data_IF_021578384430
#
_entry.id   IF_021578384430
#
_cell.length_a   1.000
_cell.length_b   1.000
_cell.length_c   1.000
_cell.angle_alpha   90.00
_cell.angle_beta   90.00
_cell.angle_gamma   90.00
#
_symmetry.space_group_name_H-M   'P 1'
#
loop_
_entity.id
_entity.type
_entity.pdbx_description
1 polymer ?
#
# COMPACT_ATOMS: atom_id res chain seq x y z
N UNK A 1 -31.79 -7.37 -19.38
CA UNK A 1 -33.48 -7.11 -18.63
C UNK A 1 -32.92 -8.14 -17.90
N UNK A 2 -32.94 -8.21 -16.22
CA UNK A 2 -33.51 -9.23 -15.56
C UNK A 2 -33.17 -8.74 -14.13
N UNK A 3 -33.49 -7.32 -13.16
CA UNK A 3 -33.06 -7.72 -11.84
C UNK A 3 -33.28 -8.75 -11.13
N UNK A 4 -32.60 -9.07 -10.19
CA UNK A 4 -32.73 -9.70 -8.93
C UNK A 4 -33.36 -9.17 -8.23
N UNK A 5 -34.22 -9.29 -6.82
CA UNK A 5 -35.34 -8.67 -6.18
C UNK A 5 -34.58 -8.15 -5.25
N UNK A 6 -34.98 -6.74 -4.56
CA UNK A 6 -34.41 -6.20 -3.34
C UNK A 6 -35.13 -6.80 -2.46
N UNK A 7 -34.37 -7.89 -1.63
CA UNK A 7 -34.65 -8.19 -0.07
C UNK A 7 -34.03 -7.88 0.91
N UNK A 8 -34.26 -6.86 1.59
CA UNK A 8 -34.27 -6.47 2.84
C UNK A 8 -33.48 -7.00 3.59
N UNK A 9 -32.18 -6.98 3.87
CA UNK A 9 -31.79 -7.72 5.13
C UNK A 9 -31.56 -7.25 6.13
N UNK A 10 -32.63 -7.85 7.03
CA UNK A 10 -33.31 -7.91 8.03
C UNK A 10 -32.04 -8.24 8.74
N UNK A 11 -30.69 -7.63 9.19
CA UNK A 11 -29.83 -8.37 10.12
C UNK A 11 -30.95 -8.61 11.37
N UNK A 12 -31.38 -9.61 12.40
CA UNK A 12 -31.73 -9.30 13.33
C UNK A 12 -30.26 -9.33 14.31
N UNK A 13 -30.05 -8.35 14.95
CA UNK A 13 -29.59 -8.58 16.38
C UNK A 13 -29.13 -10.06 17.13
N UNK A 14 -28.29 -10.69 16.40
CA UNK A 14 -27.31 -11.68 17.16
C UNK A 14 -26.04 -10.91 17.21
N UNK A 15 -25.41 -10.38 18.40
CA UNK A 15 -24.40 -9.53 18.48
C UNK A 15 -23.20 -10.40 17.30
N UNK A 16 -22.38 -9.32 17.31
CA UNK A 16 -20.95 -9.60 16.51
C UNK A 16 -20.43 -10.66 17.28
N UNK A 17 -19.70 -11.90 16.89
CA UNK A 17 -18.73 -12.34 17.61
C UNK A 17 -17.46 -12.02 18.81
N UNK A 18 -17.65 -11.75 19.88
CA UNK A 18 -16.50 -11.04 20.65
C UNK A 18 -15.52 -11.69 20.86
N UNK A 19 -15.29 -12.83 20.00
CA UNK A 19 -13.95 -13.63 19.93
C UNK A 19 -12.91 -13.29 19.83
N UNK A 20 -12.62 -12.11 18.46
CA UNK A 20 -11.77 -11.15 17.88
C UNK A 20 -10.60 -10.14 18.84
N UNK A 21 -11.57 -10.09 20.01
CA UNK A 21 -11.07 -8.76 20.98
C UNK A 21 -9.83 -9.66 21.66
N UNK A 22 -8.15 -9.62 21.39
CA UNK A 22 -7.70 -10.23 22.14
C UNK A 22 -7.65 -9.13 23.47
N UNK A 23 -7.34 -9.42 24.41
CA UNK A 23 -7.25 -8.76 25.60
C UNK A 23 -5.81 -7.72 25.64
N UNK A 24 -5.88 -6.40 25.64
CA UNK A 24 -5.17 -5.60 25.49
C UNK A 24 -3.97 -5.91 26.57
N UNK A 25 -3.92 -6.53 27.58
CA UNK A 25 -3.57 -6.51 28.83
C UNK A 25 -2.21 -7.74 29.04
N UNK A 26 -2.13 -8.53 27.82
CA UNK A 26 -1.74 -9.78 27.66
C UNK A 26 -0.66 -9.53 26.73
N UNK A 27 0.43 -8.41 26.52
CA UNK A 27 1.09 -7.96 25.47
C UNK A 27 2.66 -8.40 25.77
N UNK A 28 3.20 -9.75 25.43
CA UNK A 28 4.97 -9.73 25.85
C UNK A 28 5.57 -8.42 24.95
N UNK A 29 6.29 -8.02 25.64
CA UNK A 29 7.64 -6.70 25.74
C UNK A 29 8.67 -7.72 24.54
N UNK A 30 8.63 -6.86 23.28
CA UNK A 30 9.46 -7.48 22.38
C UNK A 30 10.69 -6.76 22.48
N UNK A 31 11.44 -7.47 21.59
CA UNK A 31 12.99 -6.69 21.76
C UNK A 31 13.22 -6.26 20.67
N UNK A 32 13.98 -4.79 21.00
CA UNK A 32 13.97 -3.31 19.99
C UNK A 32 14.74 -3.63 19.18
N UNK A 33 13.49 -3.66 17.52
CA UNK A 33 14.25 -4.29 16.43
C UNK A 33 15.56 -3.62 15.95
N UNK A 34 15.78 -2.36 16.39
CA UNK A 34 17.07 -1.56 16.15
C UNK A 34 18.69 -2.49 16.69
N UNK A 35 18.25 -2.69 17.68
CA UNK A 35 19.56 -3.17 18.76
C UNK A 35 19.38 -4.71 18.77
N UNK A 36 18.18 -5.23 18.81
CA UNK A 36 18.17 -6.72 18.64
C UNK A 36 18.30 -7.22 20.26
N UNK A 37 18.11 -5.85 20.93
CA UNK A 37 17.99 -5.90 22.87
C UNK A 37 19.14 -5.76 23.57
N UNK A 38 19.89 -5.37 22.31
CA UNK A 38 21.24 -4.74 23.37
C UNK A 38 21.29 -3.31 23.95
N UNK A 39 19.73 -2.56 23.98
CA UNK A 39 19.88 -1.48 24.32
C UNK A 39 20.79 0.03 23.23
N UNK A 40 22.15 -0.14 22.96
CA UNK A 40 22.89 0.22 22.34
C UNK A 40 22.91 0.50 21.15
N UNK A 41 23.39 1.60 20.33
CA UNK A 41 23.53 1.06 18.42
C UNK A 41 24.49 0.84 18.07
N UNK A 42 24.44 0.04 17.07
CA UNK A 42 25.47 -0.95 16.71
C UNK A 42 26.46 0.01 15.82
N UNK A 43 27.75 -0.69 17.07
CA UNK A 43 29.28 0.56 16.63
C UNK A 43 29.78 -0.12 15.25
N UNK A 44 30.23 0.25 14.56
CA UNK A 44 31.16 0.30 13.02
C UNK A 44 32.24 -0.19 13.59
N UNK A 45 33.10 -1.61 13.35
CA UNK A 45 34.17 -1.97 14.26
C UNK A 45 35.46 -0.83 14.42
N UNK A 46 35.44 0.17 13.84
CA UNK A 46 36.75 0.90 14.13
C UNK A 46 36.03 2.23 14.76
N UNK A 47 35.39 2.77 15.39
CA UNK A 47 35.33 3.51 15.92
C UNK A 47 34.99 3.38 17.55
N UNK A 48 36.50 4.63 18.44
CA UNK A 48 36.37 4.37 19.92
C UNK A 48 35.62 5.01 19.95
N UNK A 49 34.07 5.02 20.39
CA UNK A 49 33.23 6.23 20.83
C UNK A 49 32.21 5.49 21.97
N UNK A 50 31.96 6.31 22.89
CA UNK A 50 31.40 5.93 23.90
C UNK A 50 29.79 5.12 23.46
N UNK A 51 29.28 4.13 23.53
CA UNK A 51 27.85 3.11 23.48
C UNK A 51 26.80 4.06 23.32
N UNK A 52 26.67 4.75 22.17
CA UNK A 52 25.59 5.71 22.08
C UNK A 52 24.00 4.65 22.59
N UNK A 53 22.84 5.65 22.96
CA UNK A 53 21.63 4.75 23.37
C UNK A 53 21.20 4.64 22.51
N UNK A 54 19.97 3.12 21.87
CA UNK A 54 19.73 3.04 21.13
C UNK A 54 18.11 4.09 20.98
N UNK A 55 18.41 4.93 20.38
CA UNK A 55 16.98 5.89 20.54
C UNK A 55 15.54 5.65 20.36
N UNK A 56 15.53 4.59 19.37
CA UNK A 56 14.11 3.73 19.62
C UNK A 56 13.66 3.53 21.07
N UNK A 57 14.56 2.39 21.51
CA UNK A 57 14.10 2.12 23.02
C UNK A 57 14.88 2.94 24.37
N UNK A 58 15.41 3.78 23.88
CA UNK A 58 16.38 4.81 24.82
C UNK A 58 16.97 4.15 25.86
N UNK A 59 18.05 2.91 25.43
CA UNK A 59 18.75 2.25 26.06
C UNK A 59 18.18 0.87 26.84
N UNK A 60 16.73 0.82 26.71
CA UNK A 60 16.15 -0.20 27.15
C UNK A 60 15.74 -1.91 26.88
N UNK A 61 16.67 -1.41 25.44
CA UNK A 61 16.33 -2.72 24.84
C UNK A 61 15.52 -3.86 24.40
N UNK A 62 14.32 -3.01 24.83
CA UNK A 62 12.78 -3.41 24.66
C UNK A 62 11.91 -2.43 23.96
N UNK A 63 11.06 -2.59 23.43
CA UNK A 63 10.04 -1.80 22.64
C UNK A 63 8.87 -1.66 23.81
N UNK A 64 8.22 -0.74 24.80
CA UNK A 64 7.14 -0.73 25.22
C UNK A 64 6.05 -0.83 23.86
N UNK A 65 5.09 -1.76 24.05
CA UNK A 65 4.08 -1.56 22.89
C UNK A 65 3.38 -0.21 22.63
N UNK A 66 3.54 0.54 23.62
CA UNK A 66 2.55 2.03 23.63
C UNK A 66 3.35 3.16 23.56
N UNK A 67 3.62 3.85 22.77
CA UNK A 67 3.36 5.41 23.46
C UNK A 67 1.62 5.78 22.62
N UNK A 68 1.38 6.69 24.35
CA UNK A 68 0.10 6.39 24.20
C UNK A 68 -0.31 7.20 23.17
N UNK A 69 -1.33 7.39 22.31
CA UNK A 69 -1.12 8.13 21.00
C UNK A 69 -2.28 8.73 21.96
N UNK A 70 -2.20 9.67 23.14
CA UNK A 70 -3.14 11.07 22.98
C UNK A 70 -3.89 11.55 21.69
N UNK A 71 -3.82 11.19 20.49
CA UNK A 71 -4.41 11.48 19.30
C UNK A 71 -5.65 11.26 19.55
N UNK A 72 -6.85 12.69 19.07
CA UNK A 72 -7.89 12.51 19.05
C UNK A 72 -8.68 11.78 17.51
N UNK A 73 -9.14 10.81 17.41
CA UNK A 73 -9.99 9.91 16.34
C UNK A 73 -10.25 11.58 15.31
N UNK A 74 -9.78 10.97 14.13
CA UNK A 74 -10.08 12.18 13.37
C UNK A 74 -11.09 11.37 11.87
N UNK A 75 -11.83 11.98 11.67
CA UNK A 75 -12.56 11.64 10.13
C UNK A 75 -12.62 13.06 9.63
N UNK A 76 -11.76 12.74 8.16
CA UNK A 76 -11.47 13.60 7.12
C UNK A 76 -12.17 13.11 5.57
N UNK A 77 -13.61 13.40 6.10
CA UNK A 77 -14.25 13.14 4.90
C UNK A 77 -13.26 14.14 3.68
N UNK A 78 -13.39 13.78 2.13
CA UNK A 78 -12.61 14.62 0.96
C UNK A 78 -14.14 15.65 1.03
N UNK A 79 -13.51 16.76 1.17
CA UNK A 79 -14.76 18.12 0.38
C UNK A 79 -14.15 18.21 -1.30
N UNK A 80 -15.30 18.17 -1.83
CA UNK A 80 -14.57 18.43 -3.19
C UNK A 80 -14.84 19.06 -3.33
N UNK A 81 -14.03 19.70 -4.50
CA UNK A 81 -14.13 21.13 -5.40
C UNK A 81 -15.32 21.35 -5.95
N UNK A 82 -15.99 22.66 -5.91
CA UNK A 82 -16.76 22.74 -6.47
C UNK A 82 -17.30 22.64 -8.10
N UNK A 83 -17.88 21.74 -8.60
CA UNK A 83 -18.48 21.38 -9.72
C UNK A 83 -17.52 19.76 -9.93
N UNK A 84 -16.87 19.50 -8.66
CA UNK A 84 -16.69 17.83 -9.34
C UNK A 84 -17.99 16.55 -8.54
N UNK A 85 -18.36 15.79 -9.24
CA UNK A 85 -19.00 15.20 -8.02
C UNK A 85 -18.37 13.54 -7.70
N UNK A 86 -18.06 12.67 -6.49
CA UNK A 86 -17.60 11.82 -6.61
C UNK A 86 -18.33 10.63 -7.25
N UNK A 87 -17.43 9.60 -7.64
CA UNK A 87 -17.60 8.38 -8.97
C UNK A 87 -17.74 7.57 -8.18
N UNK A 88 -18.14 6.21 -8.62
CA UNK A 88 -18.47 5.15 -7.78
C UNK A 88 -19.46 4.79 -6.95
N UNK A 89 -19.22 3.59 -6.39
CA UNK A 89 -19.94 2.77 -5.56
C UNK A 89 -20.22 3.66 -4.15
N UNK A 90 -21.01 3.74 -3.19
CA UNK A 90 -21.36 4.63 -1.93
C UNK A 90 -20.80 3.77 -1.00
N UNK A 91 -19.77 3.86 -0.26
CA UNK A 91 -19.66 3.81 1.48
C UNK A 91 -20.87 2.87 1.73
N UNK A 92 -20.73 1.76 2.30
CA UNK A 92 -21.25 0.94 3.11
C UNK A 92 -22.01 1.44 4.18
N UNK A 93 -20.90 1.92 5.06
CA UNK A 93 -20.49 2.82 6.89
C UNK A 93 -20.82 4.48 6.22
N UNK A 94 -21.64 4.65 7.33
CA UNK A 94 -21.79 6.21 7.27
C UNK A 94 -20.62 5.96 8.31
N UNK A 95 -19.64 7.60 7.88
CA UNK A 95 -18.75 8.28 8.57
C UNK A 95 -19.46 9.07 9.89
N UNK A 96 -20.51 9.34 10.10
CA UNK A 96 -21.90 10.30 11.10
C UNK A 96 -21.91 9.12 12.44
N UNK A 97 -21.76 7.37 11.88
CA UNK A 97 -22.13 6.86 12.47
C UNK A 97 -21.40 5.89 13.48
N UNK A 98 -21.06 6.23 14.98
CA UNK A 98 -20.75 6.26 16.11
C UNK A 98 -20.07 4.60 15.53
N UNK A 99 -20.85 3.79 15.15
CA UNK A 99 -20.46 2.16 14.65
C UNK A 99 -19.17 2.20 14.11
N UNK A 100 -19.15 3.24 13.15
CA UNK A 100 -17.83 3.14 12.12
C UNK A 100 -16.32 4.56 12.59
N UNK A 101 -16.79 4.86 13.83
CA UNK A 101 -15.71 5.78 14.60
C UNK A 101 -14.42 5.18 14.05
N UNK A 102 -13.31 6.08 13.81
CA UNK A 102 -12.08 5.38 14.07
C UNK A 102 -11.53 5.25 15.49
N UNK A 103 -10.71 4.72 15.83
CA UNK A 103 -10.00 4.40 17.24
C UNK A 103 -8.73 5.88 17.65
N UNK A 104 -8.65 5.74 18.56
CA UNK A 104 -7.47 6.95 18.90
C UNK A 104 -6.12 6.29 18.56
N UNK A 105 -5.77 7.09 17.62
CA UNK A 105 -4.69 6.86 16.63
C UNK A 105 -5.06 7.28 15.22
N UNK A 106 -5.96 6.34 15.08
CA UNK A 106 -6.58 6.11 13.37
C UNK A 106 -7.54 7.07 12.92
N UNK A 107 -7.28 7.35 11.52
CA UNK A 107 -8.03 8.56 10.94
C UNK A 107 -8.50 7.67 9.73
N UNK A 108 -10.19 7.99 9.37
CA UNK A 108 -11.02 7.43 8.34
C UNK A 108 -10.94 8.73 7.33
N UNK A 109 -10.13 8.82 6.03
CA UNK A 109 -9.87 9.97 5.24
C UNK A 109 -10.61 9.43 3.92
N UNK A 110 -10.51 10.01 2.35
CA UNK A 110 -10.82 9.63 1.72
C UNK A 110 -9.99 8.54 1.01
N UNK A 111 -10.51 7.73 0.17
CA UNK A 111 -9.18 6.37 -0.99
C UNK A 111 -10.07 7.20 -2.76
N UNK A 112 -11.03 6.41 -2.63
CA UNK A 112 -11.68 7.10 -4.38
C UNK A 112 -12.52 7.11 -4.50
N UNK A 113 -13.14 7.98 -5.32
CA UNK A 113 -15.07 8.71 -5.05
C UNK A 113 -15.40 8.69 -3.82
N UNK A 114 -16.44 7.63 -3.55
CA UNK A 114 -16.78 7.53 -2.61
C UNK A 114 -16.52 6.92 -1.67
N UNK A 115 -15.55 5.85 -1.75
CA UNK A 115 -14.81 5.28 -1.18
C UNK A 115 -13.59 6.11 -0.17
N UNK A 116 -13.49 5.37 1.42
CA UNK A 116 -12.77 5.60 1.88
C UNK A 116 -11.75 5.14 2.49
N UNK A 117 -10.71 5.35 3.60
CA UNK A 117 -9.54 4.60 3.86
C UNK A 117 -9.54 4.61 5.77
N UNK A 118 -8.87 3.61 6.37
CA UNK A 118 -8.70 3.78 7.72
C UNK A 118 -7.28 3.35 7.76
N UNK A 119 -6.50 4.28 8.01
CA UNK A 119 -5.21 4.79 8.20
C UNK A 119 -4.63 5.48 9.71
N UNK A 120 -3.35 5.00 10.14
CA UNK A 120 -3.28 5.73 11.12
C UNK A 120 -2.80 7.07 11.19
N UNK A 121 -2.94 7.55 12.08
CA UNK A 121 -2.18 9.43 12.65
C UNK A 121 -1.35 9.86 12.45
N UNK A 122 -0.48 8.91 12.98
CA UNK A 122 0.72 8.61 13.17
C UNK A 122 1.39 6.91 13.08
N UNK A 123 1.01 7.07 11.25
CA UNK A 123 2.55 6.10 10.81
C UNK A 123 2.42 6.13 9.49
N UNK A 124 2.54 5.05 8.87
CA UNK A 124 2.38 4.71 7.21
C UNK A 124 0.71 5.34 6.82
N UNK A 125 0.89 6.30 5.70
CA UNK A 125 -0.16 6.40 5.01
C UNK A 125 0.18 6.23 3.49
N UNK A 126 -1.23 6.15 2.95
CA UNK A 126 -0.83 6.15 1.50
C UNK A 126 -0.09 7.76 0.73
N UNK A 127 0.34 7.55 -0.03
CA UNK A 127 1.25 9.01 -0.69
C UNK A 127 1.18 8.56 -2.22
N UNK A 128 1.45 9.59 -2.70
CA UNK A 128 1.64 9.61 -4.40
C UNK A 128 1.56 8.49 -5.13
N UNK A 129 2.95 7.85 -4.47
CA UNK A 129 3.22 6.67 -5.05
C UNK A 129 2.27 5.61 -5.04
N UNK A 130 1.25 5.28 -3.87
CA UNK A 130 0.27 4.08 -4.08
C UNK A 130 -0.87 4.68 -5.56
N UNK A 131 -0.86 5.99 -5.27
CA UNK A 131 -1.67 6.82 -6.36
C UNK A 131 -1.29 6.37 -8.02
N UNK A 132 0.01 6.73 -7.83
CA UNK A 132 0.18 6.37 -9.02
C UNK A 132 0.56 5.31 -9.67
N UNK A 133 1.05 3.91 -8.88
CA UNK A 133 1.10 2.41 -8.57
C UNK A 133 -0.53 2.20 -9.60
N UNK A 134 -1.21 2.29 -8.71
CA UNK A 134 -2.84 2.12 -8.94
C UNK A 134 -3.20 2.81 -10.25
N UNK A 135 -3.39 4.31 -10.95
CA UNK A 135 -3.47 4.78 -11.89
C UNK A 135 -2.47 3.75 -13.25
N UNK A 136 -1.39 3.66 -13.11
CA UNK A 136 -0.65 2.81 -13.90
C UNK A 136 -0.92 1.69 -14.32
N UNK A 137 -0.90 1.06 -13.17
CA UNK A 137 -1.89 -0.44 -13.29
C UNK A 137 -2.95 -0.62 -13.93
N UNK A 138 -3.98 0.27 -13.87
CA UNK A 138 -5.75 0.23 -14.23
C UNK A 138 -5.46 1.11 -15.41
N UNK A 139 -4.50 1.77 -16.09
CA UNK A 139 -4.28 2.29 -17.31
C UNK A 139 -3.45 0.90 -18.20
N UNK A 140 -2.56 0.20 -17.69
CA UNK A 140 -2.65 -0.80 -18.55
C UNK A 140 -3.43 -1.87 -18.25
N UNK A 141 -4.18 -2.40 -17.59
CA UNK A 141 -5.20 -3.01 -17.46
C UNK A 141 -6.41 -2.84 -18.31
N UNK A 142 -6.58 -1.40 -18.76
CA UNK A 142 -7.76 -1.14 -19.92
C UNK A 142 -8.47 -1.96 -20.84
N UNK A 143 -9.39 -2.37 -21.17
CA UNK A 143 -9.86 -3.19 -22.24
C UNK A 143 -9.30 -4.94 -21.75
N UNK A 144 -8.56 -5.52 -21.02
CA UNK A 144 -8.14 -6.31 -20.47
C UNK A 144 -9.14 -6.77 -19.64
N UNK A 145 -9.44 -8.05 -19.67
CA UNK A 145 -10.83 -8.67 -18.53
C UNK A 145 -9.82 -9.26 -17.24
N UNK A 146 -10.06 -8.34 -15.93
CA UNK A 146 -9.15 -8.88 -15.17
C UNK A 146 -10.39 -9.79 -13.96
N UNK A 147 -9.92 -11.01 -14.21
CA UNK A 147 -10.67 -11.73 -12.98
C UNK A 147 -10.40 -11.95 -12.15
N UNK A 148 -8.88 -12.00 -11.45
CA UNK A 148 -8.54 -11.98 -10.34
C UNK A 148 -7.44 -10.81 -10.22
N UNK A 149 -7.35 -9.87 -9.12
CA UNK A 149 -6.16 -9.28 -8.38
C UNK A 149 -5.90 -9.20 -6.96
N UNK A 150 -4.07 -9.44 -7.20
CA UNK A 150 -3.66 -9.25 -6.06
C UNK A 150 -2.88 -8.51 -5.43
N UNK A 151 -2.61 -7.66 -4.60
CA UNK A 151 -2.03 -6.37 -3.87
C UNK A 151 -0.72 -7.25 -3.23
N UNK A 152 0.69 -7.11 -3.03
CA UNK A 152 1.50 -7.65 -2.46
C UNK A 152 2.22 -6.75 -1.64
N UNK A 153 2.01 -7.07 -0.35
CA UNK A 153 2.93 -6.08 0.47
C UNK A 153 1.39 -5.31 1.38
N UNK A 154 0.25 -4.96 0.63
CA UNK A 154 -0.99 -4.37 0.63
C UNK A 154 -1.06 -2.93 1.37
N UNK A 155 -0.72 -3.37 2.48
CA UNK A 155 -0.42 -2.33 4.01
C UNK A 155 -1.79 -2.05 4.21
N UNK A 156 -2.18 -0.76 4.23
CA UNK A 156 -4.04 -0.36 4.34
C UNK A 156 -4.78 -0.57 3.58
N UNK A 157 -4.68 -1.42 2.38
CA UNK A 157 -5.34 -1.61 1.63
C UNK A 157 -5.14 -0.28 0.55
N UNK A 158 -4.49 0.52 0.44
CA UNK A 158 -4.53 1.68 -0.53
C UNK A 158 -4.19 1.47 -2.23
N UNK A 159 -3.20 0.64 -3.05
CA UNK A 159 -3.36 0.03 -4.24
C UNK A 159 -4.40 -0.63 -4.31
N UNK A 160 -4.81 -1.59 -3.36
CA UNK A 160 -5.85 -2.80 -3.46
C UNK A 160 -7.08 -2.03 -4.09
N UNK A 161 -7.47 -1.11 -3.22
CA UNK A 161 -8.80 -0.07 -3.10
C UNK A 161 -9.19 0.35 -3.68
N UNK A 162 -8.20 1.54 -4.60
CA UNK A 162 -8.11 2.25 -5.73
C UNK A 162 -7.91 1.10 -6.62
N UNK A 163 -7.47 -0.14 -7.27
CA UNK A 163 -7.67 -0.59 -8.22
C UNK A 163 -9.14 -1.07 -8.44
N UNK A 164 -9.68 -2.07 -7.35
CA UNK A 164 -10.29 -2.60 -7.21
C UNK A 164 -11.80 -1.65 -7.26
N UNK A 165 -11.43 -0.43 -7.05
CA UNK A 165 -12.62 0.68 -7.10
C UNK A 165 -12.26 1.04 -8.80
N UNK A 166 -11.40 1.44 -9.73
CA UNK A 166 -11.58 1.46 -10.46
C UNK A 166 -11.68 0.50 -11.85
N UNK A 167 -11.76 -0.85 -11.75
CA UNK A 167 -11.53 -1.97 -12.68
C UNK A 167 -13.07 -2.60 -12.31
N UNK A 168 -13.45 -2.71 -11.19
CA UNK A 168 -14.54 -3.19 -10.62
C UNK A 168 -14.48 -4.79 -10.82
N UNK A 169 -12.91 -5.50 -10.34
CA UNK A 169 -12.78 -6.97 -10.39
C UNK A 169 -13.95 -7.69 -9.50
N UNK A 170 -13.96 -9.21 -10.47
CA UNK A 170 -14.54 -10.11 -9.50
C UNK A 170 -13.94 -10.63 -8.26
N UNK A 171 -13.13 -10.27 -8.27
CA UNK A 171 -12.11 -11.13 -6.88
C UNK A 171 -10.57 -9.76 -6.69
N UNK A 172 -10.54 -9.54 -5.69
CA UNK A 172 -9.48 -9.05 -5.09
C UNK A 172 -8.43 -9.56 -4.06
N UNK A 173 -7.38 -9.39 -4.02
CA UNK A 173 -6.68 -10.61 -2.76
C UNK A 173 -5.11 -9.26 -2.27
N UNK A 174 -5.10 -8.93 -0.93
CA UNK A 174 -4.16 -7.74 -0.81
C UNK A 174 -3.52 -8.96 0.34
N UNK A 175 -2.42 -9.01 0.44
CA UNK A 175 -1.44 -9.88 1.08
C UNK A 175 -0.95 -8.78 1.91
N UNK A 176 -1.07 -8.68 3.74
CA UNK A 176 0.25 -8.08 4.28
C UNK A 176 0.27 -8.47 5.57
N UNK A 177 1.41 -8.46 6.13
CA UNK A 177 2.26 -9.50 7.43
C UNK A 177 2.28 -8.82 8.77
N UNK A 178 1.73 -7.58 8.63
CA UNK A 178 2.07 -6.46 9.54
C UNK A 178 0.00 -6.64 10.46
N UNK A 179 -0.24 -7.12 11.61
CA UNK A 179 -1.40 -7.16 11.82
C UNK A 179 -2.60 -5.45 11.95
N UNK A 180 -1.74 -4.89 12.52
CA UNK A 180 -2.35 -3.27 12.91
C UNK A 180 -2.61 -2.83 11.28
N UNK A 181 -2.14 -3.07 9.99
CA UNK A 181 -2.37 -2.43 8.66
C UNK A 181 -3.42 -3.76 8.25
N UNK A 182 -3.33 -5.34 8.72
CA UNK A 182 -4.13 -5.99 8.30
C UNK A 182 -5.68 -5.68 9.00
N UNK A 183 -5.68 -5.45 10.13
CA UNK A 183 -6.87 -4.83 10.72
C UNK A 183 -7.47 -3.36 9.97
N UNK A 184 -6.78 -2.53 9.70
CA UNK A 184 -6.99 -1.15 8.88
C UNK A 184 -7.69 -1.63 7.91
N UNK A 185 -6.59 -2.39 6.73
CA UNK A 185 -7.54 -2.55 5.54
C UNK A 185 -8.48 -3.66 5.64
N UNK A 186 -8.47 -4.64 6.43
CA UNK A 186 -10.12 -4.99 6.83
C UNK A 186 -11.38 -3.91 7.50
N UNK A 187 -11.43 -3.22 8.00
CA UNK A 187 -11.99 -1.94 8.56
C UNK A 187 -12.46 -0.92 7.27
N UNK A 188 -11.07 -0.54 6.07
CA UNK A 188 -11.51 -0.60 5.09
C UNK A 188 -11.95 -0.78 4.37
N UNK A 189 -12.23 -2.32 4.18
CA UNK A 189 -13.24 -2.82 3.31
C UNK A 189 -14.07 -3.54 3.58
N UNK A 190 -14.78 -2.85 4.90
CA UNK A 190 -15.73 -3.80 5.22
C UNK A 190 -16.45 -2.40 5.20
N UNK A 191 -16.43 -1.43 5.70
CA UNK A 191 -16.77 -0.03 5.29
C UNK A 191 -17.17 0.77 4.15
N UNK A 192 -16.54 0.38 2.97
CA UNK A 192 -16.39 0.58 1.51
C UNK A 192 -17.59 -0.48 1.15
N UNK A 193 -18.16 -1.64 1.96
CA UNK A 193 -19.16 -2.95 1.56
C UNK A 193 -18.60 -3.38 0.42
N UNK A 194 -17.26 -3.74 0.38
CA UNK A 194 -16.37 -4.44 -0.87
C UNK A 194 -16.71 -5.76 -0.40
N UNK A 195 -17.57 -6.80 -1.42
CA UNK A 195 -17.92 -8.22 -0.79
C UNK A 195 -16.66 -9.39 -2.19
N UNK A 196 -16.14 -8.61 -2.64
CA UNK A 196 -14.83 -9.09 -3.62
C UNK A 196 -13.75 -8.85 -3.50
N UNK A 197 -13.17 -8.36 -2.01
CA UNK A 197 -12.24 -7.74 -1.68
C UNK A 197 -11.68 -8.66 -0.04
N UNK A 198 -10.37 -8.93 -0.49
CA UNK A 198 -10.45 -10.03 0.89
C UNK A 198 -8.57 -9.59 1.19
N UNK A 199 -8.70 -9.77 2.58
CA UNK A 199 -6.87 -9.14 3.12
C UNK A 199 -6.71 -10.57 3.91
N UNK A 200 -5.27 -11.21 2.93
CA UNK A 200 -5.12 -12.33 3.79
C UNK A 200 -4.29 -11.61 4.84
N UNK A 201 -4.14 -12.28 5.83
CA UNK A 201 -2.81 -11.93 6.84
C UNK A 201 -2.13 -12.87 6.45
N UNK A 202 -0.89 -12.30 6.60
CA UNK A 202 0.27 -13.35 5.94
C UNK A 202 1.75 -12.91 5.30
N UNK A 203 2.78 -13.46 5.51
CA UNK A 203 3.98 -13.05 4.50
C UNK A 203 4.14 -13.25 3.28
N UNK A 204 3.78 -12.50 2.51
CA UNK A 204 4.09 -12.65 1.03
C UNK A 204 5.47 -13.68 0.25
N UNK A 205 6.33 -13.80 1.31
CA UNK A 205 7.60 -14.69 1.11
C UNK A 205 6.68 -15.99 1.55
N UNK A 206 5.56 -16.42 2.20
CA UNK A 206 5.43 -17.58 2.42
C UNK A 206 4.42 -18.51 1.33
N UNK A 207 4.53 -19.89 1.10
CA UNK A 207 4.38 -20.81 0.24
C UNK A 207 2.95 -21.14 0.55
N UNK A 208 2.50 -20.95 1.54
CA UNK A 208 1.40 -21.32 2.55
C UNK A 208 -0.09 -20.66 2.39
N UNK A 209 0.24 -19.36 1.22
CA UNK A 209 -0.67 -18.70 0.94
C UNK A 209 -1.09 -19.20 -0.59
N UNK A 210 -2.11 -19.49 -0.66
CA UNK A 210 -2.72 -20.27 -2.15
C UNK A 210 -3.66 -19.13 -2.57
N UNK A 211 -3.55 -18.85 -3.48
CA UNK A 211 -4.46 -17.65 -4.38
C UNK A 211 -3.57 -18.55 -5.76
N UNK A 212 -5.29 -18.51 -6.29
CA UNK A 212 -4.82 -18.51 -7.77
C UNK A 212 -4.19 -17.66 -8.67
N UNK A 213 -3.99 -17.99 -9.82
CA UNK A 213 -2.58 -16.58 -10.77
C UNK A 213 -3.44 -15.43 -11.35
N UNK A 214 -3.40 -14.45 -10.87
CA UNK A 214 -4.53 -12.94 -11.11
C UNK A 214 -3.38 -12.44 -12.24
N UNK A 215 -4.53 -11.86 -13.13
CA UNK A 215 -4.67 -10.94 -14.45
C UNK A 215 -3.34 -10.16 -14.01
N UNK A 216 -3.68 -9.09 -13.08
CA UNK A 216 -3.15 -8.17 -12.19
C UNK A 216 -2.70 -8.84 -11.01
N UNK A 217 -1.01 -8.24 -10.86
CA UNK A 217 -0.51 -7.99 -9.58
C UNK A 217 0.18 -6.69 -9.28
N UNK A 218 -0.30 -6.36 -8.11
CA UNK A 218 0.69 -5.29 -7.69
C UNK A 218 1.43 -5.13 -6.21
N UNK A 219 2.25 -3.96 -6.05
CA UNK A 219 3.09 -3.64 -4.91
C UNK A 219 3.54 -2.59 -4.88
N UNK A 220 3.99 -2.24 -3.68
CA UNK A 220 4.68 -1.13 -3.17
C UNK A 220 5.37 -1.48 -1.77
N UNK A 221 7.29 -1.95 -2.77
CA UNK A 221 8.04 -2.53 -1.56
C UNK A 221 8.75 -1.24 -1.10
N UNK A 222 9.00 -1.77 0.30
CA UNK A 222 9.71 -0.71 0.87
C UNK A 222 10.86 -0.36 0.38
N UNK A 223 11.46 0.67 0.38
CA UNK A 223 12.42 1.28 -0.11
C UNK A 223 13.91 1.91 0.47
N UNK A 224 13.87 1.40 1.57
CA UNK A 224 15.45 1.49 2.21
C UNK A 224 16.36 0.39 2.92
N UNK A 225 17.13 -0.19 2.06
CA UNK A 225 17.95 -1.42 2.71
C UNK A 225 18.16 -1.41 4.12
N UNK A 226 17.66 -2.11 5.40
CA UNK A 226 17.43 -2.14 6.29
C UNK A 226 19.21 -1.68 6.98
N UNK A 227 19.97 -1.39 6.43
CA UNK A 227 21.68 -1.05 6.75
C UNK A 227 21.77 0.05 6.15
N UNK A 228 21.14 0.92 5.24
CA UNK A 228 21.16 2.51 4.89
C UNK A 228 19.88 3.12 5.43
N UNK A 229 20.36 4.38 6.41
CA UNK A 229 19.69 5.32 6.62
C UNK A 229 19.78 5.41 8.56
N UNK A 230 18.90 6.66 8.59
CA UNK A 230 18.35 6.91 9.99
C UNK A 230 17.54 6.10 10.13
N UNK A 231 16.88 4.94 11.03
CA UNK A 231 15.79 4.10 11.33
C UNK A 231 14.74 4.99 11.97
N UNK A 232 13.25 5.48 11.48
CA UNK A 232 12.15 6.35 11.94
C UNK A 232 12.20 6.01 13.15
N UNK A 233 11.62 6.98 14.19
CA UNK A 233 11.22 7.02 15.31
C UNK A 233 10.12 6.21 15.79
N UNK A 234 9.39 5.86 14.76
CA UNK A 234 7.89 5.22 14.83
C UNK A 234 8.21 3.74 14.30
N UNK A 235 7.57 2.78 14.85
CA UNK A 235 8.01 1.26 14.22
C UNK A 235 7.33 0.96 13.27
N UNK A 236 6.06 1.57 13.02
CA UNK A 236 5.37 1.28 11.97
C UNK A 236 5.84 1.80 10.45
N UNK A 237 6.33 3.12 10.74
CA UNK A 237 6.91 3.60 9.57
C UNK A 237 8.58 2.96 9.16
N UNK A 238 8.90 2.52 10.22
CA UNK A 238 10.10 1.47 9.56
C UNK A 238 10.39 0.40 9.08
N UNK A 239 8.88 -0.40 9.43
CA UNK A 239 8.90 -1.44 8.26
C UNK A 239 8.25 -1.46 7.23
N UNK A 240 7.46 0.04 6.66
CA UNK A 240 6.85 0.59 5.61
C UNK A 240 8.25 1.10 4.83
N UNK A 241 9.14 1.64 5.48
CA UNK A 241 10.19 2.29 4.34
C UNK A 241 11.52 1.79 4.27
N UNK A 242 11.53 0.69 5.29
CA UNK A 242 12.57 -0.73 5.14
C UNK A 242 12.57 -1.70 5.04
N UNK A 243 13.63 -2.50 4.28
CA UNK A 243 13.31 -3.87 3.49
C UNK A 243 13.70 -4.70 4.71
N UNK A 244 12.72 -5.21 5.82
CA UNK A 244 12.55 -6.00 6.80
C UNK A 244 12.23 -7.24 6.89
N UNK A 245 11.52 -6.74 5.41
CA UNK A 245 10.38 -8.22 4.88
C UNK A 245 10.74 -8.94 4.03
N UNK A 246 12.22 -8.13 2.96
CA UNK A 246 12.66 -8.25 1.41
C UNK A 246 11.90 -7.45 0.68
N UNK A 247 13.09 -6.70 0.14
CA UNK A 247 13.13 -5.91 -1.07
C UNK A 247 12.50 -5.76 -2.40
N UNK A 248 13.12 -5.19 -3.45
CA UNK A 248 12.28 -5.46 -4.83
C UNK A 248 12.38 -6.69 -5.19
N UNK A 249 13.56 -7.76 -4.89
CA UNK A 249 13.65 -9.06 -5.15
C UNK A 249 12.31 -9.96 -4.96
N UNK A 250 12.00 -9.87 -3.81
CA UNK A 250 11.18 -10.21 -2.79
C UNK A 250 9.69 -10.21 -3.33
N UNK A 251 9.60 -8.86 -3.88
CA UNK A 251 8.34 -8.70 -4.37
C UNK A 251 7.88 -9.28 -5.90
N UNK A 252 9.67 -9.30 -6.76
CA UNK A 252 9.16 -9.83 -7.71
C UNK A 252 9.32 -11.61 -8.13
N UNK A 253 9.38 -12.15 -6.65
CA UNK A 253 9.47 -13.44 -6.57
C UNK A 253 8.18 -13.98 -6.46
N UNK A 254 7.26 -12.96 -5.42
CA UNK A 254 6.11 -13.39 -5.08
C UNK A 254 4.98 -12.93 -6.13
N UNK A 255 5.61 -11.68 -6.94
CA UNK A 255 4.48 -11.61 -8.07
C UNK A 255 4.45 -12.92 -9.36
N UNK A 256 5.69 -13.65 -9.22
CA UNK A 256 6.26 -14.62 -10.26
C UNK A 256 5.37 -15.69 -9.92
N UNK A 257 4.77 -15.66 -8.73
CA UNK A 257 3.91 -17.21 -8.25
C UNK A 257 2.64 -16.91 -8.30
N UNK A 258 2.19 -15.40 -8.27
CA UNK A 258 0.71 -15.16 -8.37
C UNK A 258 0.20 -14.43 -9.80
N UNK A 259 1.57 -13.90 -10.64
CA UNK A 259 1.09 -13.60 -12.07
C UNK A 259 0.93 -14.53 -12.74
N UNK A 260 -0.69 -14.37 -13.85
CA UNK A 260 -1.34 -15.67 -14.46
C UNK A 260 -0.61 -15.65 -15.62
N UNK A 261 -0.09 -16.87 -16.41
CA UNK A 261 0.90 -17.36 -17.51
C UNK A 261 0.39 -17.01 -18.55
N UNK A 262 -0.21 -15.67 -19.04
CA UNK A 262 -0.47 -14.86 -19.59
C UNK A 262 0.64 -13.77 -20.65
N UNK A 263 0.51 -13.44 -21.93
CA UNK A 263 0.87 -12.54 -22.21
C UNK A 263 0.19 -10.83 -22.22
N UNK A 264 -1.09 -10.69 -21.68
CA UNK A 264 -1.54 -10.03 -21.16
C UNK A 264 -1.86 -9.43 -19.74
N UNK A 265 -1.24 -10.52 -18.96
CA UNK A 265 -1.12 -10.31 -17.38
C UNK A 265 0.12 -9.41 -17.10
N UNK A 266 -0.53 -8.50 -15.94
CA UNK A 266 0.70 -7.23 -15.20
C UNK A 266 0.88 -7.44 -13.97
N UNK A 267 2.19 -7.06 -13.87
CA UNK A 267 2.90 -7.43 -12.45
C UNK A 267 3.55 -5.79 -12.44
N UNK A 268 2.71 -4.91 -11.48
CA UNK A 268 2.89 -3.21 -11.45
C UNK A 268 3.56 -2.58 -10.58
N UNK A 269 4.59 -2.51 -10.01
CA UNK A 269 5.67 -1.63 -8.62
C UNK A 269 5.79 -0.88 -8.95
N UNK A 270 5.99 -0.07 -7.28
CA UNK A 270 7.09 0.95 -7.16
C UNK A 270 8.22 0.97 -6.69
N UNK A 271 9.47 1.77 -7.12
CA UNK A 271 10.50 1.41 -6.30
C UNK A 271 11.51 3.31 -6.19
N UNK A 272 12.24 3.36 -5.95
CA UNK A 272 12.65 4.50 -6.17
C UNK A 272 13.36 5.09 -6.97
N UNK A 273 13.86 5.80 -7.82
CA UNK A 273 14.70 6.31 -8.86
C UNK A 273 15.82 6.11 -8.68
N UNK A 274 16.25 5.22 -7.67
CA UNK A 274 17.68 5.29 -6.94
C UNK A 274 18.27 3.99 -7.61
N UNK A 275 16.89 2.73 -7.58
CA UNK A 275 17.18 1.51 -7.11
C UNK A 275 16.82 0.86 -8.95
N UNK A 276 16.80 1.58 -10.12
CA UNK A 276 16.24 0.84 -11.18
C UNK A 276 17.02 -0.16 -11.32
N UNK A 277 18.65 -0.06 -11.73
CA UNK A 277 19.56 -1.51 -11.89
C UNK A 277 19.07 -3.10 -11.15
N UNK A 278 19.08 -2.52 -9.91
CA UNK A 278 18.71 -3.20 -8.99
C UNK A 278 17.16 -4.13 -9.49
N UNK A 279 16.26 -3.15 -9.81
CA UNK A 279 14.76 -3.57 -10.14
C UNK A 279 15.16 -4.37 -11.72
N UNK A 280 15.52 -4.02 -12.45
CA UNK A 280 15.94 -4.38 -13.75
C UNK A 280 16.01 -5.70 -13.46
N UNK A 281 17.04 -6.17 -12.88
CA UNK A 281 18.42 -7.41 -12.59
C UNK A 281 16.78 -8.87 -11.88
N UNK A 282 16.56 -8.18 -10.89
CA UNK A 282 15.59 -8.58 -10.32
C UNK A 282 13.92 -8.63 -10.92
N UNK A 283 13.78 -8.24 -11.85
CA UNK A 283 12.30 -8.79 -13.44
C UNK A 283 12.95 -9.91 -13.84
N UNK A 284 14.06 -9.24 -14.67
CA UNK A 284 14.83 -10.05 -15.18
C UNK A 284 15.55 -11.72 -14.47
N UNK A 285 15.47 -11.66 -13.46
CA UNK A 285 15.96 -12.59 -12.86
C UNK A 285 14.41 -13.75 -12.21
N UNK A 286 13.11 -13.59 -12.71
CA UNK A 286 11.89 -14.04 -12.34
C UNK A 286 11.36 -14.21 -13.80
N UNK A 287 11.84 -14.09 -14.49
CA UNK A 287 11.71 -13.98 -16.21
C UNK A 287 10.60 -13.46 -16.60
N UNK A 288 10.30 -11.83 -16.34
CA UNK A 288 9.56 -11.28 -16.85
C UNK A 288 10.46 -10.45 -17.70
N UNK A 289 10.04 -9.65 -18.54
CA UNK A 289 10.69 -8.24 -19.25
C UNK A 289 9.33 -6.77 -18.63
N UNK A 290 10.25 -6.11 -19.01
CA UNK A 290 9.53 -4.40 -18.95
C UNK A 290 9.09 -3.68 -19.95
N UNK A 291 7.49 -4.14 -19.97
CA UNK A 291 6.52 -3.18 -21.12
C UNK A 291 6.93 -1.57 -20.77
N UNK A 292 7.24 -0.87 -19.65
CA UNK A 292 6.84 0.27 -19.94
C UNK A 292 7.68 0.67 -18.00
N UNK A 293 7.97 1.43 -18.41
CA UNK A 293 9.13 2.36 -16.93
C UNK A 293 8.48 3.80 -16.93
N UNK A 294 7.93 4.37 -16.07
CA UNK A 294 7.90 5.20 -15.34
C UNK A 294 8.61 6.33 -14.55
N UNK A 295 9.05 7.18 -14.51
CA UNK A 295 10.09 7.88 -13.74
C UNK A 295 9.52 9.31 -13.47
N UNK A 296 9.38 9.31 -12.12
CA UNK A 296 8.43 10.57 -11.62
C UNK A 296 9.21 11.09 -10.59
N UNK A 297 8.97 12.91 -11.07
CA UNK A 297 9.70 14.26 -10.58
C UNK A 297 8.80 14.49 -9.88
N UNK A 298 8.92 14.72 -7.93
CA UNK A 298 7.88 15.41 -7.82
C UNK A 298 7.15 17.04 -7.81
N UNK A 299 8.62 17.70 -8.87
CA UNK A 299 8.38 18.84 -9.78
C UNK A 299 9.04 19.07 -10.98
N UNK A 300 8.88 19.48 -11.83
CA UNK A 300 9.21 19.73 -13.37
C UNK A 300 10.79 20.16 -13.04
N UNK A 301 10.83 21.00 -12.26
CA UNK A 301 12.37 21.73 -11.58
C UNK A 301 13.71 20.83 -11.19
N UNK A 302 13.27 19.36 -10.75
CA UNK A 302 14.06 18.81 -10.33
C UNK A 302 15.17 17.23 -11.11
N UNK A 303 16.37 17.40 -10.81
CA UNK A 303 17.14 16.82 -11.70
C UNK A 303 17.22 15.40 -11.89
N UNK A 304 16.16 14.53 -10.45
CA UNK A 304 16.19 13.20 -10.79
C UNK A 304 14.68 12.47 -10.29
N UNK A 305 14.83 11.73 -10.91
CA UNK A 305 13.10 10.85 -10.69
C UNK A 305 13.51 10.51 -9.00
N UNK A 306 12.27 10.80 -8.35
CA UNK A 306 11.74 10.20 -6.43
C UNK A 306 11.70 8.87 -6.70
N UNK A 307 10.54 8.27 -7.57
CA UNK A 307 10.18 7.12 -7.58
C UNK A 307 10.10 6.97 -9.12
N UNK A 308 10.39 5.37 -9.53
CA UNK A 308 9.88 5.15 -10.38
C UNK A 308 8.68 3.62 -10.68
N UNK A 309 8.05 3.74 -11.22
CA UNK A 309 6.50 2.52 -11.12
C UNK A 309 7.00 1.77 -12.71
N UNK A 310 7.46 0.27 -12.47
CA UNK A 310 7.37 -0.48 -13.51
C UNK A 310 6.25 -1.34 -13.97
N UNK A 311 6.03 -1.60 -15.25
CA UNK A 311 4.82 -2.46 -15.20
C UNK A 311 5.54 -3.38 -16.67
N UNK A 312 5.41 -4.69 -15.99
CA UNK A 312 6.23 -5.94 -16.48
C UNK A 312 5.25 -7.11 -17.05
N UNK A 313 5.59 -7.87 -17.48
CA UNK A 313 4.63 -9.12 -17.95
C UNK A 313 5.44 -10.26 -18.23
N UNK A 314 4.95 -11.57 -18.22
CA UNK A 314 5.58 -12.44 -19.38
C UNK A 314 6.74 -12.31 -20.38
N UNK A 315 7.24 -12.71 -21.29
CA UNK A 315 8.01 -12.89 -21.89
C UNK A 315 9.47 -12.45 -22.29
N UNK A 316 10.31 -12.44 -23.18
CA UNK A 316 11.68 -12.34 -23.61
C UNK A 316 12.30 -10.83 -23.38
N UNK A 317 13.37 -10.97 -22.10
CA UNK A 317 13.74 -9.72 -21.68
C UNK A 317 14.35 -8.76 -23.09
N UNK A 318 14.05 -7.25 -22.76
CA UNK A 318 14.49 -6.38 -23.80
C UNK A 318 15.93 -5.72 -23.20
N UNK A 319 16.80 -5.13 -23.73
CA UNK A 319 17.29 -4.05 -23.10
C UNK A 319 17.06 -3.02 -23.15
N UNK A 320 16.10 -2.81 -23.90
CA UNK A 320 15.77 -1.47 -24.55
C UNK A 320 13.61 -1.32 -24.54
N UNK A 321 13.52 -0.20 -23.60
CA UNK A 321 11.78 -0.41 -23.02
C UNK A 321 11.31 0.72 -23.05
N UNK A 322 10.56 0.91 -23.11
CA UNK A 322 9.42 2.37 -23.06
C UNK A 322 9.83 2.92 -21.45
N UNK A 323 10.35 4.44 -21.54
CA UNK A 323 10.37 5.19 -20.45
C UNK A 323 9.72 5.92 -20.46
N UNK A 324 8.86 6.77 -19.48
CA UNK A 324 8.16 8.07 -19.64
C UNK A 324 8.51 8.47 -18.46
N UNK A 325 8.62 10.03 -18.63
CA UNK A 325 8.49 11.02 -17.59
C UNK A 325 7.42 11.25 -17.18
N UNK A 326 7.14 11.63 -15.67
CA UNK A 326 5.67 12.23 -15.03
C UNK A 326 6.66 13.10 -14.47
N UNK A 327 5.84 14.42 -14.24
CA UNK A 327 6.27 15.46 -13.32
C UNK A 327 4.86 15.79 -12.55
N UNK A 328 4.82 15.31 -11.32
CA UNK A 328 3.83 15.28 -10.15
C UNK A 328 3.51 17.20 -10.36
N UNK A 329 4.27 17.96 -10.14
CA UNK A 329 3.95 19.37 -10.38
C UNK A 329 4.44 20.16 -11.58
N UNK A 330 3.91 20.97 -11.86
CA UNK A 330 4.75 21.64 -13.36
C UNK A 330 5.49 23.10 -12.64
N UNK A 331 6.02 23.85 -13.56
CA UNK A 331 6.99 24.82 -12.92
C UNK A 331 6.53 25.90 -12.08
N UNK A 332 5.03 25.81 -12.50
CA UNK A 332 4.19 26.88 -11.28
C UNK A 332 3.79 25.85 -10.02
N UNK A 333 4.19 25.03 -9.59
CA UNK A 333 4.22 23.87 -8.64
C UNK A 333 2.49 24.20 -8.88
N UNK A 334 1.70 23.52 -9.53
CA UNK A 334 0.16 23.17 -9.42
C UNK A 334 0.53 21.71 -10.15
N UNK A 335 -0.53 20.99 -9.53
CA UNK A 335 -0.77 19.48 -9.98
C UNK A 335 -0.56 19.40 -11.45
N UNK A 336 0.38 18.50 -11.96
CA UNK A 336 0.28 18.16 -13.91
C UNK A 336 -0.66 18.33 -14.11
N UNK A 337 -1.09 18.22 -15.70
CA UNK A 337 -2.18 18.02 -16.34
C UNK A 337 -2.00 16.41 -16.67
N UNK A 338 -0.76 15.80 -16.94
CA UNK A 338 -0.38 14.37 -16.98
C UNK A 338 -0.86 13.75 -15.41
N UNK A 339 -0.33 14.37 -14.42
CA UNK A 339 -0.59 13.84 -12.81
C UNK A 339 -2.28 14.11 -12.54
N UNK A 340 -2.93 15.00 -13.06
CA UNK A 340 -4.75 14.96 -12.88
C UNK A 340 -5.21 14.05 -13.52
N UNK A 341 -4.65 13.41 -15.32
CA UNK A 341 -5.06 12.12 -15.25
C UNK A 341 -5.18 11.06 -14.81
N UNK A 342 -4.01 10.69 -14.39
CA UNK A 342 -3.42 10.03 -13.38
C UNK A 342 -4.48 9.47 -11.81
N UNK A 343 -4.76 10.65 -11.68
CA UNK A 343 -5.86 10.92 -10.40
C UNK A 343 -7.34 10.44 -10.74
N UNK A 344 -7.51 11.09 -11.77
CA UNK A 344 -8.78 10.71 -12.18
C UNK A 344 -9.12 9.39 -12.86
N UNK A 345 -8.40 8.76 -12.68
CA UNK A 345 -8.29 6.91 -13.51
C UNK A 345 -9.07 6.47 -11.97
N UNK A 346 -8.02 6.84 -10.98
CA UNK A 346 -8.40 6.15 -9.83
C UNK A 346 -9.74 6.73 -8.87
N UNK A 347 -9.91 7.94 -9.31
CA UNK A 347 -11.11 8.74 -8.88
C UNK A 347 -10.97 9.48 -8.05
N UNK A 348 -9.82 10.08 -7.91
CA UNK A 348 -9.39 10.79 -7.36
C UNK A 348 -9.84 12.43 -7.70
N UNK A 349 -10.17 13.27 -7.06
CA UNK A 349 -10.65 14.61 -7.16
C UNK A 349 -9.85 15.27 -7.73
N UNK A 350 -10.04 16.11 -9.51
CA UNK A 350 -8.57 16.94 -9.78
C UNK A 350 -9.67 17.79 -9.90
N UNK A 351 -9.29 19.27 -9.17
CA UNK A 351 -9.09 20.45 -10.23
C UNK A 351 -9.31 20.37 -11.76
N UNK A 352 -10.36 20.52 -12.40
CA UNK A 352 -9.86 20.88 -13.92
C UNK A 352 -9.50 22.15 -14.33
#
# INVERSE_FOLDING_TARGET
MTCLPDTPLTFASKGIPHRYIQDPTQQTTTLCWKCGGTGQKPSKPNQKTTPLDCSPCQGTGTISPVPRTTCKPTIRPFRPPPGWTPRGPRTFGDPHDPLWAPRPGDMLTSLSGHWMIYQLVHGHRYTTDDVLTAAIAVTHMKGTHVDTYVDLGTGLGSVLGMVAWSLGVPKAIGIEAQGIHVELARKTILFNGCKNVEIVHGDLRSTEIHIDPAMLVTGTPPYFPSNRGALPTHPNRGMCAFELRGGVETYCFAAARYLKRSDKARFVFCQTGLEIPRSELAIKHVGMQIHERWDIWGRATQTQALICIFCCGWGEWVDNYRVLRLDVRDREGNVSKDMRVLMDVVGKAVLV
#
